data_IF_804355302310
#
_entry.id   IF_804355302310
#
_cell.length_a   1.000
_cell.length_b   1.000
_cell.length_c   1.000
_cell.angle_alpha   90.00
_cell.angle_beta   90.00
_cell.angle_gamma   90.00
#
_symmetry.space_group_name_H-M   'P 1'
#
loop_
_entity.id
_entity.type
_entity.pdbx_description
1 polymer ?
#
# COMPACT_ATOMS: atom_id res chain seq x y z
N UNK A 1 -12.82 22.91 2.26
CA UNK A 1 -11.75 23.73 2.60
C UNK A 1 -10.42 22.00 2.17
N UNK A 2 -9.51 22.97 2.24
CA UNK A 2 -8.13 22.04 2.15
C UNK A 2 -7.37 21.55 3.32
N UNK A 3 -7.18 20.52 3.72
CA UNK A 3 -6.16 20.57 4.81
C UNK A 3 -4.99 19.53 4.20
N UNK A 4 -4.03 19.44 5.20
CA UNK A 4 -2.58 18.79 4.99
C UNK A 4 -2.73 18.15 6.26
N UNK A 5 -2.85 16.92 6.42
CA UNK A 5 -2.51 15.95 7.62
C UNK A 5 -1.20 15.18 7.53
N UNK A 6 -0.65 15.36 8.02
CA UNK A 6 1.22 14.64 7.69
C UNK A 6 0.89 13.05 9.60
N UNK A 7 0.59 11.96 9.20
CA UNK A 7 0.64 10.63 9.16
C UNK A 7 2.31 9.93 9.79
N UNK A 8 2.95 10.43 9.11
CA UNK A 8 4.74 9.84 8.70
C UNK A 8 5.43 11.10 8.22
N UNK A 9 6.60 10.47 8.03
CA UNK A 9 8.14 11.45 7.25
C UNK A 9 8.17 13.36 8.08
N UNK A 10 7.76 12.49 9.54
CA UNK A 10 8.05 13.74 10.27
C UNK A 10 8.93 13.67 10.96
N UNK A 11 9.98 14.48 10.72
CA UNK A 11 11.39 14.46 12.11
C UNK A 11 12.11 12.96 11.41
N UNK A 12 11.96 12.02 10.17
CA UNK A 12 12.42 10.96 9.99
C UNK A 12 12.75 11.01 8.36
N UNK A 13 13.50 9.68 7.98
CA UNK A 13 14.01 9.73 6.65
C UNK A 13 13.55 9.03 6.32
N UNK A 14 12.29 8.81 5.49
CA UNK A 14 10.96 7.91 4.54
C UNK A 14 9.69 8.29 5.49
N UNK A 15 9.00 6.88 5.46
CA UNK A 15 7.90 6.94 6.09
C UNK A 15 6.76 7.99 5.68
N UNK A 16 6.61 8.16 4.56
CA UNK A 16 5.92 9.31 4.07
C UNK A 16 4.49 8.76 3.84
N UNK A 17 3.19 9.68 4.37
CA UNK A 17 2.03 9.56 4.63
C UNK A 17 1.61 10.80 4.39
N UNK A 18 1.28 11.51 4.07
CA UNK A 18 0.48 12.92 3.84
C UNK A 18 -0.91 12.87 3.49
N UNK A 19 -1.80 12.64 4.28
CA UNK A 19 -2.96 12.86 3.85
C UNK A 19 -3.31 14.35 3.54
N UNK A 20 -4.28 14.64 1.93
CA UNK A 20 -4.73 15.73 1.39
C UNK A 20 -6.29 15.29 1.46
N UNK A 21 -7.06 16.33 2.23
CA UNK A 21 -8.85 16.37 2.11
C UNK A 21 -8.84 17.55 1.37
N UNK A 22 -9.62 17.36 0.25
CA UNK A 22 -10.27 18.62 -0.59
C UNK A 22 -11.87 18.49 -1.02
N UNK A 23 -12.78 18.75 -0.46
CA UNK A 23 -14.43 18.64 -0.54
C UNK A 23 -14.29 17.66 0.08
N UNK A 24 -14.76 16.71 -1.04
CA UNK A 24 -15.35 15.04 -0.87
C UNK A 24 -14.15 13.96 -1.27
N UNK A 25 -12.99 14.53 -1.77
CA UNK A 25 -11.43 13.64 -2.00
C UNK A 25 -10.78 13.94 -0.90
N UNK A 26 -10.53 12.56 -0.54
CA UNK A 26 -9.62 12.37 0.56
C UNK A 26 -7.99 11.71 -0.45
N UNK A 27 -6.83 11.85 -0.25
CA UNK A 27 -5.54 10.77 -1.15
C UNK A 27 -4.48 10.99 0.17
N UNK A 28 -4.09 10.12 -0.31
CA UNK A 28 -2.52 9.97 0.79
C UNK A 28 -1.24 10.25 -0.35
N UNK A 29 -0.28 11.14 -0.02
CA UNK A 29 1.16 11.65 -0.86
C UNK A 29 2.00 9.80 -0.04
N UNK A 30 2.12 9.18 -0.67
CA UNK A 30 2.63 7.89 -0.38
C UNK A 30 1.99 7.08 0.49
N UNK A 31 2.84 6.13 1.24
CA UNK A 31 2.32 5.24 1.68
C UNK A 31 3.56 4.09 2.29
N UNK A 32 4.65 4.44 2.95
CA UNK A 32 6.13 4.42 3.05
C UNK A 32 6.23 3.40 4.36
N UNK A 33 7.07 2.81 4.27
CA UNK A 33 7.74 2.28 5.52
C UNK A 33 8.26 3.59 6.37
N UNK A 34 7.99 3.28 7.92
CA UNK A 34 8.59 4.32 8.67
C UNK A 34 9.87 3.74 9.43
N UNK A 35 10.71 3.59 9.11
CA UNK A 35 12.32 2.86 9.62
C UNK A 35 12.90 3.41 10.20
N UNK A 36 12.88 4.58 10.67
CA UNK A 36 13.34 5.33 12.37
C UNK A 36 12.29 4.49 13.22
N UNK A 37 10.83 4.51 13.53
CA UNK A 37 9.84 4.09 14.18
C UNK A 37 10.40 2.13 14.13
N UNK A 38 10.62 1.83 13.14
CA UNK A 38 10.31 0.34 13.39
C UNK A 38 12.06 -0.18 13.81
N UNK A 39 12.90 0.50 13.47
CA UNK A 39 13.98 -0.18 14.38
C UNK A 39 14.04 0.15 16.05
N UNK A 40 12.68 0.76 16.49
CA UNK A 40 13.20 0.78 17.60
C UNK A 40 12.54 -0.45 18.05
N UNK A 41 11.66 -1.65 17.79
CA UNK A 41 11.28 -2.55 17.73
C UNK A 41 11.35 -3.70 17.36
N UNK A 42 11.73 -3.60 15.80
CA UNK A 42 11.99 -4.25 15.09
C UNK A 42 13.47 -4.40 14.56
N UNK A 43 14.29 -5.35 14.70
CA UNK A 43 15.43 -5.26 14.26
C UNK A 43 15.97 -7.04 14.02
N UNK A 44 16.83 -7.03 13.09
CA UNK A 44 17.23 -8.38 12.44
C UNK A 44 15.60 -9.56 11.97
N UNK A 45 15.86 -10.38 12.68
CA UNK A 45 15.09 -11.35 12.54
C UNK A 45 13.64 -11.22 13.53
N UNK A 46 13.78 -10.03 13.82
CA UNK A 46 12.34 -9.79 15.04
C UNK A 46 11.06 -8.77 13.63
N UNK A 47 10.48 -9.06 13.60
CA UNK A 47 9.35 -8.10 12.13
C UNK A 47 7.78 -8.58 13.03
N UNK A 48 7.00 -7.75 12.57
CA UNK A 48 5.58 -7.95 12.86
C UNK A 48 4.89 -9.40 12.50
N UNK A 49 4.42 -10.20 13.46
CA UNK A 49 3.53 -11.05 13.57
C UNK A 49 2.46 -10.90 12.63
N UNK A 50 3.03 -12.00 11.17
CA UNK A 50 1.92 -11.98 10.38
C UNK A 50 0.49 -12.59 10.82
N UNK A 51 0.85 -13.30 12.05
CA UNK A 51 -0.82 -14.34 12.53
C UNK A 51 -1.26 -13.00 13.36
N UNK A 52 -1.19 -11.84 13.78
CA UNK A 52 -1.11 -10.66 14.56
C UNK A 52 -2.23 -9.65 13.49
N UNK A 53 -1.51 -9.81 12.67
CA UNK A 53 -2.26 -8.92 11.33
C UNK A 53 -1.77 -7.33 11.41
N UNK A 54 -2.62 -6.26 11.26
CA UNK A 54 -2.74 -5.28 11.78
C UNK A 54 -2.13 -4.94 13.80
N UNK A 55 -2.12 -5.67 14.65
CA UNK A 55 -1.79 -5.78 15.84
C UNK A 55 -0.44 -4.47 16.24
N UNK A 56 0.11 -5.38 15.51
CA UNK A 56 1.84 -5.29 16.12
C UNK A 56 2.20 -4.00 15.75
N UNK A 57 1.76 -3.39 14.01
CA UNK A 57 1.68 -2.62 13.19
C UNK A 57 1.19 -0.92 13.85
N UNK A 58 -0.45 -1.26 14.71
CA UNK A 58 -0.89 -0.24 15.27
C UNK A 58 0.06 0.33 16.20
N UNK A 59 -0.42 -0.94 17.30
CA UNK A 59 0.45 -1.26 18.67
C UNK A 59 2.25 -0.06 18.88
N UNK A 60 2.55 -0.57 17.53
CA UNK A 60 3.99 -0.08 17.60
C UNK A 60 4.16 1.37 16.54
N UNK A 61 2.80 1.90 16.64
CA UNK A 61 2.85 2.82 15.41
C UNK A 61 3.55 3.11 14.69
N UNK A 62 3.73 2.06 14.25
CA UNK A 62 4.41 1.88 12.02
C UNK A 62 3.00 2.25 11.55
N UNK A 63 1.72 1.81 12.20
CA UNK A 63 0.76 2.68 10.99
C UNK A 63 -0.27 3.40 12.06
N UNK A 64 -0.51 4.75 11.54
CA UNK A 64 -1.63 5.52 12.17
C UNK A 64 -2.91 4.52 12.30
N UNK A 65 -4.06 4.76 13.48
CA UNK A 65 -4.94 4.12 13.65
C UNK A 65 -5.97 4.31 12.98
N UNK A 66 -6.48 4.55 10.99
CA UNK A 66 -7.28 4.81 10.24
C UNK A 66 -8.14 3.90 10.29
N UNK A 67 -9.10 3.48 10.57
CA UNK A 67 -9.86 2.20 10.24
C UNK A 67 -10.89 3.20 8.96
N UNK A 68 -10.61 2.43 8.12
CA UNK A 68 -11.66 2.31 6.88
C UNK A 68 -11.18 1.89 5.12
N UNK A 69 -9.51 2.57 5.68
CA UNK A 69 -8.38 2.18 4.70
C UNK A 69 -7.58 1.14 4.78
N UNK A 70 -7.49 0.27 5.78
CA UNK A 70 -6.78 -1.04 5.86
C UNK A 70 -7.68 -2.35 5.55
N UNK A 71 -6.59 -3.13 5.27
CA UNK A 71 -7.19 -4.45 4.90
C UNK A 71 -7.94 -5.33 5.90
N UNK A 72 -9.32 -5.62 5.46
CA UNK A 72 -10.38 -6.47 6.09
C UNK A 72 -9.67 -7.71 6.68
N UNK A 73 -9.15 -8.26 5.95
CA UNK A 73 -8.97 -10.14 6.43
C UNK A 73 -7.50 -9.86 6.79
N UNK A 74 -7.11 -8.62 7.74
CA UNK A 74 -5.92 -8.60 8.40
C UNK A 74 -6.20 -7.68 9.63
N UNK A 75 -6.92 -6.86 10.01
CA UNK A 75 -7.45 -5.97 10.63
C UNK A 75 -8.56 -6.46 11.65
N UNK A 76 -9.79 -7.36 11.60
CA UNK A 76 -10.11 -7.64 12.39
C UNK A 76 -11.40 -6.62 12.91
N UNK A 77 -12.72 -7.03 13.33
CA UNK A 77 -13.67 -6.12 13.91
C UNK A 77 -12.97 -5.71 15.08
N UNK A 78 -12.50 -6.81 16.05
CA UNK A 78 -12.52 -6.60 17.96
C UNK A 78 -11.03 -5.49 17.84
N UNK A 79 -10.06 -5.39 17.02
CA UNK A 79 -9.00 -4.87 16.87
C UNK A 79 -9.26 -3.30 17.31
N UNK A 80 -9.79 -2.64 16.07
CA UNK A 80 -10.25 -1.24 16.51
C UNK A 80 -11.11 -0.66 17.53
N UNK A 81 -11.49 -1.55 18.65
CA UNK A 81 -11.66 -1.17 19.73
C UNK A 81 -11.10 -0.70 20.57
N UNK A 82 -9.25 -1.41 20.68
CA UNK A 82 -8.91 -0.83 21.31
C UNK A 82 -7.64 0.24 20.92
N UNK A 83 -8.35 1.19 19.92
CA UNK A 83 -7.72 2.04 19.19
C UNK A 83 -8.82 3.69 19.68
N UNK A 84 -10.04 2.99 19.63
CA UNK A 84 -10.81 4.29 19.92
C UNK A 84 -10.76 5.30 20.73
N UNK A 85 -9.83 4.98 21.53
CA UNK A 85 -9.67 6.30 22.67
C UNK A 85 -7.90 7.15 22.42
N UNK A 86 -7.84 6.60 21.17
CA UNK A 86 -6.64 7.40 20.73
C UNK A 86 -6.82 8.64 20.36
N UNK A 87 -6.22 9.67 20.60
CA UNK A 87 -6.38 11.26 19.71
C UNK A 87 -6.50 10.89 18.13
N UNK A 88 -5.45 9.95 17.82
CA UNK A 88 -5.05 9.99 16.13
C UNK A 88 -6.22 8.72 15.43
N UNK A 89 -7.19 8.40 16.12
CA UNK A 89 -8.18 7.41 16.26
C UNK A 89 -9.37 8.25 14.51
N UNK A 90 -9.23 8.11 13.40
CA UNK A 90 -10.45 7.95 12.79
C UNK A 90 -10.59 7.26 11.96
N UNK A 91 -11.73 7.12 11.36
CA UNK A 91 -12.65 6.68 10.42
C UNK A 91 -12.95 7.20 9.07
N UNK A 92 -12.45 6.79 8.20
CA UNK A 92 -12.98 7.59 6.61
C UNK A 92 -12.05 5.93 5.73
N UNK A 93 -12.50 7.22 4.31
CA UNK A 93 -12.25 6.03 3.06
C UNK A 93 -11.67 7.14 2.23
N UNK A 94 -10.50 7.01 1.68
CA UNK A 94 -9.58 7.33 0.45
C UNK A 94 -10.14 7.07 -0.76
N UNK A 95 -9.97 8.11 -1.98
CA UNK A 95 -10.13 7.81 -3.20
C UNK A 95 -8.61 7.25 -3.99
N UNK A 96 -7.44 7.11 -3.14
CA UNK A 96 -6.22 6.60 -3.84
C UNK A 96 -5.06 7.21 -2.81
N UNK A 97 -4.05 6.52 -3.47
CA UNK A 97 -2.48 6.68 -3.12
C UNK A 97 -1.65 7.09 -4.22
N UNK A 98 -1.33 8.73 -4.24
CA UNK A 98 0.02 9.22 -5.28
C UNK A 98 0.92 8.51 -4.65
N UNK A 99 1.29 7.50 -5.50
CA UNK A 99 2.98 6.85 -5.45
C UNK A 99 4.27 7.90 -5.94
N UNK A 100 4.75 8.54 -5.46
CA UNK A 100 6.28 9.67 -6.05
C UNK A 100 7.19 8.64 -6.56
N UNK A 101 7.25 7.10 -5.55
CA UNK A 101 8.57 6.55 -6.55
C UNK A 101 8.36 4.98 -5.90
N UNK A 102 8.81 4.07 -6.47
CA UNK A 102 8.63 2.60 -6.15
C UNK A 102 9.62 2.09 -4.46
N UNK A 103 10.64 3.37 -3.92
CA UNK A 103 11.53 2.70 -2.71
C UNK A 103 10.26 2.42 -1.52
N UNK A 104 10.63 1.62 -0.79
CA UNK A 104 9.95 1.02 0.19
C UNK A 104 9.18 2.29 1.37
N UNK A 105 10.05 3.00 1.56
CA UNK A 105 9.73 4.09 2.15
C UNK A 105 9.03 5.07 2.10
N UNK A 106 8.70 4.98 0.68
CA UNK A 106 7.34 5.51 0.10
C UNK A 106 6.52 4.23 0.01
N UNK A 107 6.15 3.18 -0.59
CA UNK A 107 5.39 2.19 -1.23
C UNK A 107 5.67 1.11 -0.15
N UNK A 108 5.84 1.16 0.64
CA UNK A 108 6.32 -0.43 1.69
C UNK A 108 4.84 -0.80 2.29
N UNK A 109 4.20 0.27 2.83
CA UNK A 109 2.97 -0.01 3.95
C UNK A 109 2.18 0.21 2.95
N UNK A 110 1.99 0.57 1.92
CA UNK A 110 0.82 0.18 0.87
C UNK A 110 0.22 -0.87 0.72
N UNK A 111 1.10 -2.37 1.46
CA UNK A 111 0.86 -3.30 1.39
C UNK A 111 -0.40 -3.85 2.50
N UNK A 112 -0.52 -2.67 3.27
CA UNK A 112 -1.81 -2.90 4.39
C UNK A 112 -3.10 -2.17 4.12
N UNK A 113 -2.75 -1.41 3.09
CA UNK A 113 -4.21 -0.50 2.54
C UNK A 113 -5.08 -1.46 2.27
N UNK A 114 -5.92 -1.36 1.86
CA UNK A 114 -7.39 -2.01 1.17
C UNK A 114 -6.96 -2.51 -0.14
N UNK A 115 -7.43 -3.45 -0.68
CA UNK A 115 -6.91 -3.99 -2.09
C UNK A 115 -7.72 -3.11 -3.16
N UNK A 116 -8.74 -2.37 -2.73
CA UNK A 116 -9.47 -1.84 -3.86
C UNK A 116 -8.98 -0.64 -4.11
N UNK A 117 -8.34 0.23 -3.67
CA UNK A 117 -7.66 1.26 -3.07
C UNK A 117 -6.80 1.26 -4.33
N UNK A 118 -7.17 2.30 -4.83
CA UNK A 118 -5.82 2.55 -6.06
C UNK A 118 -4.99 3.12 -6.03
N UNK A 119 -3.66 2.69 -6.48
CA UNK A 119 -2.37 3.39 -6.52
C UNK A 119 -2.25 3.93 -7.78
N UNK A 120 -1.53 5.51 -7.72
CA UNK A 120 -1.13 6.23 -8.27
C UNK A 120 0.11 6.30 -8.64
N UNK A 121 0.45 6.35 -9.82
CA UNK A 121 2.01 6.45 -10.22
C UNK A 121 2.80 6.21 -11.49
N UNK A 122 4.07 6.85 -11.64
CA UNK A 122 4.21 6.79 -13.27
C UNK A 122 4.53 4.95 -13.35
N UNK A 123 4.37 4.97 -14.69
CA UNK A 123 4.63 3.35 -15.36
C UNK A 123 5.38 2.79 -14.97
N UNK A 124 6.98 3.57 -15.24
CA UNK A 124 8.16 2.78 -14.35
C UNK A 124 8.08 2.22 -12.81
N UNK A 125 7.50 3.76 -12.05
CA UNK A 125 7.71 3.46 -10.98
C UNK A 125 6.51 1.94 -10.42
N UNK A 126 5.31 2.06 -11.07
CA UNK A 126 4.58 0.52 -11.32
C UNK A 126 5.47 -0.52 -11.44
N UNK A 127 6.14 -0.84 -12.65
CA UNK A 127 6.89 -2.05 -12.96
C UNK A 127 7.76 -1.77 -11.83
N UNK A 128 8.64 -1.33 -11.39
CA UNK A 128 9.27 -1.41 -10.53
C UNK A 128 8.83 -2.13 -8.90
N UNK A 129 8.33 -1.41 -8.73
CA UNK A 129 6.91 -2.32 -7.36
C UNK A 129 6.91 -3.73 -7.51
N UNK A 130 6.22 -3.93 -9.16
CA UNK A 130 6.26 -5.33 -8.89
C UNK A 130 7.14 -5.93 -9.06
N UNK A 131 8.01 -5.28 -9.72
CA UNK A 131 9.50 -6.54 -9.44
C UNK A 131 10.05 -7.02 -8.05
N UNK A 132 10.13 -5.49 -7.34
CA UNK A 132 10.44 -5.84 -6.26
C UNK A 132 9.66 -6.72 -5.30
N UNK A 133 8.40 -6.98 -5.90
CA UNK A 133 7.49 -7.88 -4.83
C UNK A 133 7.69 -9.33 -5.83
N UNK A 134 7.80 -9.18 -6.76
CA UNK A 134 7.61 -10.69 -7.39
C UNK A 134 9.20 -11.11 -7.36
N UNK A 135 10.39 -10.42 -7.22
CA UNK A 135 11.93 -11.17 -7.05
C UNK A 135 12.39 -11.05 -5.41
N UNK A 136 11.53 -10.73 -4.32
CA UNK A 136 11.52 -10.76 -3.10
C UNK A 136 11.31 -11.90 -2.35
N UNK A 137 11.56 -12.01 -1.27
CA UNK A 137 10.99 -13.30 -0.70
C UNK A 137 9.69 -12.89 0.33
N UNK A 138 8.54 -13.69 -0.21
CA UNK A 138 7.41 -12.95 0.23
C UNK A 138 7.00 -13.09 1.57
N UNK A 139 6.85 -11.98 2.18
CA UNK A 139 6.46 -11.10 3.33
C UNK A 139 4.88 -10.18 3.09
N UNK A 140 4.37 -10.71 4.31
CA UNK A 140 2.81 -9.62 3.94
C UNK A 140 2.89 -8.20 4.02
N UNK A 141 3.95 -7.35 4.36
CA UNK A 141 4.64 -6.49 4.77
C UNK A 141 5.12 -5.41 3.11
N UNK A 142 5.15 -6.87 2.24
CA UNK A 142 5.63 -6.83 0.54
C UNK A 142 3.98 -7.04 -0.24
N UNK A 143 3.52 -6.75 0.20
CA UNK A 143 2.26 -6.72 -0.66
C UNK A 143 1.53 -6.03 -0.97
N UNK A 144 2.92 -5.10 -1.90
CA UNK A 144 1.92 -3.54 -2.05
C UNK A 144 1.92 -4.01 -3.71
N UNK A 145 1.48 -4.24 -4.39
CA UNK A 145 1.13 -4.53 -6.25
C UNK A 145 -0.27 -5.75 -6.26
N UNK A 146 0.40 -6.43 -5.06
CA UNK A 146 -0.74 -8.03 -5.08
C UNK A 146 -0.75 -8.29 -3.59
N UNK A 147 -1.77 -8.61 -2.91
CA UNK A 147 -2.02 -9.56 -1.56
C UNK A 147 -2.70 -11.02 -2.07
N UNK A 148 -1.65 -11.63 -1.18
CA UNK A 148 -2.73 -13.20 -0.37
C UNK A 148 -3.72 -12.98 0.48
N UNK A 149 -4.77 -13.14 -0.29
CA UNK A 149 -5.95 -13.05 0.69
C UNK A 149 -5.88 -14.13 1.92
N UNK A 150 -6.03 -13.62 3.52
CA UNK A 150 -5.88 -13.76 4.75
C UNK A 150 -7.20 -14.55 5.55
N UNK A 151 -6.74 -15.42 6.17
CA UNK A 151 -8.25 -15.85 6.57
C UNK A 151 -8.00 -16.24 8.31
N UNK A 152 -8.62 -15.80 9.31
CA UNK A 152 -8.64 -16.18 10.86
C UNK A 152 -9.02 -17.86 10.70
N UNK A 153 -8.11 -18.17 11.42
CA UNK A 153 -8.18 -19.34 12.27
C UNK A 153 -7.97 -19.30 13.52
N UNK A 154 -8.10 -19.84 14.42
CA UNK A 154 -8.55 -20.38 15.77
C UNK A 154 -7.82 -18.84 15.98
N UNK A 155 -8.11 -17.75 16.09
CA UNK A 155 -7.74 -16.58 16.85
C UNK A 155 -6.20 -15.88 15.82
N UNK A 156 -6.05 -16.53 14.81
CA UNK A 156 -4.40 -16.32 14.59
C UNK A 156 -5.11 -16.21 12.70
N UNK A 157 -4.27 -14.90 12.05
CA UNK A 157 -4.58 -14.20 10.91
C UNK A 157 -3.83 -15.68 10.12
N UNK A 158 -3.99 -15.95 8.96
CA UNK A 158 -3.33 -16.95 8.31
C UNK A 158 -3.22 -16.80 6.61
N UNK A 159 -2.25 -17.37 5.46
CA UNK A 159 -3.04 -16.96 4.26
C UNK A 159 -3.88 -18.19 4.18
N UNK A 160 -4.57 -17.74 3.08
CA UNK A 160 -5.94 -18.65 2.36
C UNK A 160 -5.20 -20.06 1.43
N UNK A 161 -5.89 -20.71 1.74
CA UNK A 161 -5.41 -22.19 0.54
C UNK A 161 -5.36 -21.90 -0.59
N UNK A 162 -4.15 -21.95 -1.46
CA UNK A 162 -3.17 -20.96 -2.50
C UNK A 162 -3.71 -22.02 -3.82
N UNK A 163 -5.11 -22.80 -3.98
CA UNK A 163 -5.67 -23.52 -4.73
C UNK A 163 -7.10 -23.48 -4.68
N UNK A 164 -7.94 -22.56 -3.71
CA UNK A 164 -9.04 -21.92 -3.23
C UNK A 164 -9.01 -20.37 -3.91
N UNK A 165 -8.25 -19.92 -3.57
CA UNK A 165 -8.08 -18.13 -3.41
C UNK A 165 -6.75 -17.84 -4.33
N UNK A 166 -7.02 -17.12 -5.39
CA UNK A 166 -5.76 -16.56 -6.12
C UNK A 166 -5.20 -15.06 -5.60
N UNK A 167 -3.98 -14.84 -5.70
CA UNK A 167 -3.61 -13.42 -5.24
C UNK A 167 -4.63 -11.90 -5.79
N UNK A 168 -5.04 -11.25 -4.62
CA UNK A 168 -5.68 -10.21 -5.68
C UNK A 168 -4.67 -9.22 -5.92
N UNK A 169 -4.59 -8.53 -6.99
CA UNK A 169 -3.74 -7.03 -7.44
C UNK A 169 -4.25 -6.06 -7.40
N UNK A 170 -4.01 -5.00 -6.73
CA UNK A 170 -4.59 -3.44 -6.63
C UNK A 170 -4.71 -3.12 -7.57
N UNK A 171 -5.78 -2.00 -8.50
CA UNK A 171 -5.80 -0.97 -8.96
C UNK A 171 -4.18 -0.52 -9.00
N UNK A 172 -3.76 -0.22 -10.20
CA UNK A 172 -2.37 0.68 -10.61
C UNK A 172 -3.15 1.61 -11.77
N UNK A 173 -3.28 2.88 -11.06
CA UNK A 173 -3.43 3.84 -12.48
C UNK A 173 -2.09 4.80 -12.88
N UNK A 174 -1.86 4.84 -14.43
CA UNK A 174 -0.66 4.98 -14.74
C UNK A 174 -0.75 6.50 -15.21
N UNK A 175 0.10 7.44 -14.65
CA UNK A 175 -0.15 8.76 -15.14
C UNK A 175 0.68 9.04 -16.60
N UNK A 176 1.52 8.61 -17.22
CA UNK A 176 2.50 8.72 -18.07
C UNK A 176 2.44 7.33 -19.51
N UNK A 177 1.27 6.61 -19.59
CA UNK A 177 1.35 5.70 -20.24
C UNK A 177 0.87 5.75 -21.92
N UNK A 178 1.82 5.60 -22.79
CA UNK A 178 0.82 5.37 -24.27
C UNK A 178 0.78 4.24 -25.12
N UNK A 179 0.31 3.37 -23.92
CA UNK A 179 0.14 1.83 -24.13
C UNK A 179 1.25 0.97 -24.04
N UNK A 180 1.13 -0.24 -23.93
CA UNK A 180 2.08 -1.56 -23.46
C UNK A 180 2.73 -2.54 -24.41
N UNK A 181 3.63 -2.41 -24.26
CA UNK A 181 3.84 -3.65 -25.35
C UNK A 181 3.62 -5.30 -24.64
N UNK A 182 3.32 -6.46 -25.09
CA UNK A 182 2.70 -7.06 -24.85
C UNK A 182 2.98 -8.05 -23.74
N UNK A 183 4.52 -8.04 -23.86
CA UNK A 183 5.71 -8.59 -22.65
C UNK A 183 5.57 -7.65 -21.57
N UNK A 184 5.06 -6.00 -21.12
CA UNK A 184 5.33 -5.79 -20.17
C UNK A 184 3.51 -5.84 -19.86
N UNK A 185 2.49 -6.31 -20.65
CA UNK A 185 1.30 -6.46 -20.35
C UNK A 185 1.32 -8.13 -19.49
N UNK A 186 1.77 -8.88 -20.02
CA UNK A 186 2.32 -10.01 -20.24
C UNK A 186 2.98 -10.10 -18.27
N UNK A 187 3.95 -9.35 -17.99
CA UNK A 187 4.96 -9.35 -16.71
C UNK A 187 3.56 -9.18 -15.76
N UNK A 188 2.46 -8.02 -16.08
CA UNK A 188 2.06 -7.00 -15.41
C UNK A 188 1.16 -8.05 -14.65
N UNK A 189 0.16 -8.73 -15.14
CA UNK A 189 -0.89 -9.65 -15.46
C UNK A 189 -0.53 -11.17 -14.47
N UNK A 190 0.75 -11.14 -14.19
CA UNK A 190 1.61 -12.52 -13.98
C UNK A 190 2.24 -12.63 -12.73
N UNK A 191 2.41 -13.61 -11.90
CA UNK A 191 3.31 -13.77 -10.74
C UNK A 191 4.16 -15.19 -11.02
N UNK A 192 5.50 -14.58 -10.46
CA UNK A 192 6.23 -15.90 -10.56
C UNK A 192 5.87 -17.41 -9.19
N UNK A 193 4.99 -16.91 -8.84
CA UNK A 193 4.28 -17.68 -8.14
C UNK A 193 3.10 -19.12 -8.46
N UNK A 194 3.32 -20.01 -8.35
CA UNK A 194 2.20 -21.19 -8.82
C UNK A 194 1.08 -20.76 -8.40
N UNK A 195 0.63 -19.94 -7.25
CA UNK A 195 -0.82 -19.24 -6.97
C UNK A 195 -1.46 -18.54 -8.16
N UNK A 196 -2.72 -18.39 -8.75
CA UNK A 196 -2.80 -17.65 -9.54
C UNK A 196 -3.71 -16.48 -8.93
N UNK A 197 -3.43 -15.38 -10.03
CA UNK A 197 -3.83 -14.09 -9.94
C UNK A 197 -4.87 -13.91 -10.52
N UNK A 198 -5.64 -12.74 -9.68
CA UNK A 198 -7.09 -12.34 -10.16
C UNK A 198 -6.35 -10.51 -10.63
N UNK A 199 -6.02 -10.66 -11.67
CA UNK A 199 -5.15 -9.67 -12.51
C UNK A 199 -5.95 -8.53 -12.65
N UNK A 200 -5.38 -7.16 -12.13
CA UNK A 200 -6.02 -5.65 -12.86
C UNK A 200 -5.17 -5.27 -13.78
N UNK A 201 -6.24 -4.77 -14.63
CA UNK A 201 -4.93 -3.80 -16.03
C UNK A 201 -4.52 -2.64 -15.21
N UNK A 202 -3.18 -2.50 -15.76
CA UNK A 202 -2.63 -0.90 -15.75
C UNK A 202 -3.53 0.18 -16.56
N UNK A 203 -3.94 0.88 -15.88
CA UNK A 203 -4.84 1.67 -16.87
C UNK A 203 -4.49 3.33 -16.73
N UNK A 204 -4.69 4.74 -17.55
CA UNK A 204 -4.46 5.93 -17.42
C UNK A 204 -5.49 6.31 -16.49
N UNK A 205 -5.35 7.17 -15.56
CA UNK A 205 -7.15 8.21 -14.75
C UNK A 205 -6.11 9.60 -15.00
N UNK A 206 -6.87 10.45 -15.68
CA UNK A 206 -6.92 12.03 -15.34
C UNK A 206 -7.16 12.61 -14.01
N UNK A 207 -7.73 11.78 -13.16
CA UNK A 207 -8.04 12.46 -11.88
C UNK A 207 -7.86 11.44 -10.52
N UNK A 208 -8.18 11.62 -9.41
CA UNK A 208 -8.31 10.94 -8.21
C UNK A 208 -9.54 11.38 -7.53
N UNK A 209 -10.74 11.07 -7.23
CA UNK A 209 -11.68 11.62 -6.93
C UNK A 209 -11.88 12.78 -7.88
N UNK A 210 -12.88 13.78 -7.29
CA UNK A 210 -13.08 14.98 -7.89
C UNK A 210 -11.78 15.50 -8.16
N UNK A 211 -10.77 15.36 -8.17
CA UNK A 211 -9.11 16.12 -7.79
C UNK A 211 -8.84 16.14 -9.63
N UNK A 212 -7.65 16.74 -10.42
CA UNK A 212 -7.67 16.80 -11.79
C UNK A 212 -6.47 16.13 -11.13
N UNK A 213 -5.30 15.43 -12.16
CA UNK A 213 -4.00 14.84 -12.57
C UNK A 213 -3.00 15.81 -13.19
N UNK A 214 -2.03 16.08 -12.77
CA UNK A 214 -0.68 16.32 -13.48
C UNK A 214 0.56 16.04 -12.93
N UNK A 215 1.34 15.47 -13.73
CA UNK A 215 2.81 14.91 -13.65
C UNK A 215 3.84 15.01 -13.71
N UNK A 216 4.87 16.12 -13.31
CA UNK A 216 6.14 16.74 -13.38
C UNK A 216 7.00 15.39 -12.93
N UNK A 217 7.40 14.61 -14.21
CA UNK A 217 8.71 13.96 -14.19
C UNK A 217 10.15 14.41 -13.45
N UNK A 218 10.89 13.97 -12.35
CA UNK A 218 12.28 14.62 -12.41
C UNK A 218 13.31 13.97 -12.35
N UNK A 219 14.12 14.36 -13.44
CA UNK A 219 15.03 13.75 -13.85
C UNK A 219 15.69 13.99 -12.27
N UNK A 220 16.35 12.71 -11.95
CA UNK A 220 17.15 12.22 -10.78
C UNK A 220 17.52 10.87 -10.80
N UNK A 221 18.23 10.56 -9.67
CA UNK A 221 18.54 8.83 -9.66
C UNK A 221 17.71 8.20 -8.69
N UNK A 222 16.28 8.55 -9.18
CA UNK A 222 15.49 7.53 -8.56
C UNK A 222 14.58 7.28 -10.04
N UNK A 223 14.62 6.08 -10.39
CA UNK A 223 13.71 5.84 -12.41
C UNK A 223 12.17 5.91 -11.70
N UNK A 224 11.44 6.40 -12.18
CA UNK A 224 9.76 6.46 -12.12
C UNK A 224 9.94 7.84 -11.47
N UNK A 225 10.32 8.57 -10.97
CA UNK A 225 10.13 9.46 -9.67
C UNK A 225 9.02 10.49 -10.46
N UNK A 226 8.24 11.43 -9.65
CA UNK A 226 7.00 12.48 -10.42
C UNK A 226 7.29 13.47 -8.87
#
# INVERSE_FOLDING_TARGET
MLSLLFYGGINEIGGNKVLLEEGKTALFFDFGTSFARRYLYFEEYLKPRASAGLLDLLEMELLPPLRGIYREDIAGEALWHRFESSPLYQEFTIDGVLLSHAHIDHSGYISFLRQDIPVYATTMSAFIAKAMQDSGKGDFEKEVCYSIPKEEVDGAIQATFWQKCPAQQRPFRVLDSQGFAREASGFWQKTPSGRGLQAQELAAAPSVGGLPLKHFPVDHSIFGAT
#
